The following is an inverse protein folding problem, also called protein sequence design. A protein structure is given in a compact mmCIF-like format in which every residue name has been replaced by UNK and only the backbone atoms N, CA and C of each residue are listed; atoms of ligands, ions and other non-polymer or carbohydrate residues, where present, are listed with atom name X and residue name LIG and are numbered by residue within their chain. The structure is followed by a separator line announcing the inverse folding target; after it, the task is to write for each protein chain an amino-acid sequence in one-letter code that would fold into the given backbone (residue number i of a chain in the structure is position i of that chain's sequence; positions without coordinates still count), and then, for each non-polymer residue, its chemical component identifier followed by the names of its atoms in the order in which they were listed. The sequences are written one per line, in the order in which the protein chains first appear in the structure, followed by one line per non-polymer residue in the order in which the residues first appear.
data_IF_984397234978
#
_entry.id   IF_984397234978
#
_cell.length_a   1.000
_cell.length_b   1.000
_cell.length_c   1.000
_cell.angle_alpha   90.00
_cell.angle_beta   90.00
_cell.angle_gamma   90.00
#
_symmetry.space_group_name_H-M   'P 1'
#
loop_
_entity.id
_entity.type
_entity.pdbx_description
1 polymer ?
#
# COMPACT_ATOMS: atom_id res chain seq x y z
N UNK A 1 25.32 -15.56 26.30
CA UNK A 1 24.73 -16.10 24.86
C UNK A 1 24.06 -15.35 24.15
N UNK A 2 24.21 -13.89 24.61
CA UNK A 2 23.35 -12.57 24.17
C UNK A 2 23.96 -12.29 22.90
N UNK A 3 25.29 -12.49 22.70
CA UNK A 3 26.50 -11.79 21.59
C UNK A 3 25.95 -12.49 20.19
N UNK A 4 25.67 -14.07 20.51
CA UNK A 4 24.97 -15.06 19.84
C UNK A 4 23.57 -14.38 18.76
N UNK A 5 22.87 -13.89 19.83
CA UNK A 5 21.37 -13.20 19.09
C UNK A 5 21.92 -11.74 18.68
N UNK A 6 22.76 -10.99 19.00
CA UNK A 6 23.18 -9.76 18.59
C UNK A 6 23.53 -9.54 17.10
N UNK A 7 24.49 -11.22 16.75
CA UNK A 7 25.22 -11.36 15.59
C UNK A 7 24.16 -11.93 14.85
N UNK A 8 22.96 -12.26 15.16
CA UNK A 8 22.19 -12.65 14.44
C UNK A 8 21.49 -11.80 13.93
N UNK A 9 20.82 -10.54 14.69
CA UNK A 9 20.68 -9.34 14.50
C UNK A 9 21.43 -8.25 13.53
N UNK A 10 22.75 -8.64 13.25
CA UNK A 10 23.06 -8.02 12.05
C UNK A 10 22.91 -8.69 10.60
N UNK A 11 22.11 -9.20 10.87
CA UNK A 11 21.28 -9.65 9.24
C UNK A 11 20.65 -8.20 8.75
N UNK A 12 20.62 -8.38 7.61
CA UNK A 12 20.36 -7.39 6.64
C UNK A 12 19.06 -7.07 7.12
N UNK A 13 18.29 -7.29 7.72
CA UNK A 13 16.52 -6.33 8.69
C UNK A 13 17.44 -5.89 9.81
N UNK A 14 18.39 -5.81 10.27
CA UNK A 14 18.75 -4.92 10.86
C UNK A 14 19.44 -3.18 10.45
N UNK A 15 19.62 -3.23 9.44
CA UNK A 15 20.86 -2.36 8.77
C UNK A 15 19.59 -1.68 8.26
N UNK A 16 18.29 -2.50 7.66
CA UNK A 16 17.19 -1.99 6.99
C UNK A 16 16.49 -1.02 7.90
N UNK A 17 16.25 -1.76 9.56
CA UNK A 17 15.37 -0.56 10.21
C UNK A 17 16.47 0.29 10.44
N UNK A 18 17.83 0.51 10.92
CA UNK A 18 18.44 1.72 10.88
C UNK A 18 18.56 2.66 10.04
N UNK A 19 18.63 2.22 8.81
CA UNK A 19 18.56 2.88 7.69
C UNK A 19 17.32 3.45 7.56
N UNK A 20 15.84 2.53 7.85
CA UNK A 20 14.55 3.50 7.55
C UNK A 20 14.32 4.90 9.27
N UNK A 21 14.88 4.44 9.88
CA UNK A 21 14.86 5.12 10.74
C UNK A 21 15.74 6.58 10.66
N UNK A 22 16.58 6.14 9.73
CA UNK A 22 17.62 7.71 9.86
C UNK A 22 17.11 8.75 8.56
N UNK A 23 15.66 8.13 8.05
CA UNK A 23 15.09 9.30 6.77
C UNK A 23 13.99 9.72 7.71
N UNK A 24 14.30 11.12 7.17
CA UNK A 24 13.71 12.42 7.38
C UNK A 24 12.37 11.80 7.00
N UNK A 25 11.32 12.55 7.38
CA UNK A 25 9.70 12.46 7.76
C UNK A 25 9.64 13.32 6.02
N UNK A 26 10.19 14.47 5.97
CA UNK A 26 9.70 15.03 3.92
C UNK A 26 10.64 13.61 3.19
N UNK A 27 11.82 13.24 3.22
CA UNK A 27 12.18 12.17 2.53
C UNK A 27 11.27 11.21 2.29
N UNK A 28 10.32 10.73 3.07
CA UNK A 28 9.34 9.76 3.21
C UNK A 28 8.55 10.39 2.49
N UNK A 29 8.01 11.14 2.84
CA UNK A 29 6.30 11.48 1.85
C UNK A 29 6.89 12.20 0.29
N UNK A 30 8.18 12.84 -0.06
CA UNK A 30 8.61 12.56 -1.46
C UNK A 30 8.85 11.90 -1.96
N UNK A 31 9.23 10.36 -1.14
CA UNK A 31 10.02 9.49 -2.07
C UNK A 31 8.44 8.86 -3.02
N UNK A 32 9.50 8.56 -4.14
CA UNK A 32 8.46 7.90 -5.37
C UNK A 32 7.62 6.60 -4.89
N UNK A 33 8.27 5.87 -3.78
CA UNK A 33 7.69 4.58 -3.66
C UNK A 33 6.08 5.03 -2.29
N UNK A 34 6.50 6.32 -2.27
CA UNK A 34 5.05 7.01 -1.62
C UNK A 34 3.73 7.46 -2.20
N UNK A 35 4.38 8.23 -3.36
CA UNK A 35 3.82 8.77 -4.45
C UNK A 35 3.07 7.25 -5.06
N UNK A 36 3.68 6.33 -5.68
CA UNK A 36 2.95 5.21 -6.66
C UNK A 36 2.31 4.58 -5.12
N UNK A 37 2.27 4.76 -3.78
CA UNK A 37 1.42 4.03 -3.04
C UNK A 37 0.31 4.34 -2.81
N UNK A 38 0.54 5.85 -2.55
CA UNK A 38 -0.28 6.98 -2.65
C UNK A 38 -1.50 7.03 -4.17
N UNK A 39 -1.38 6.82 -4.89
CA UNK A 39 -1.66 6.27 -6.06
C UNK A 39 -2.73 5.16 -5.89
N UNK A 40 -2.01 4.18 -5.93
CA UNK A 40 -2.60 3.14 -5.99
C UNK A 40 -3.65 2.72 -4.80
N UNK A 41 -3.66 3.51 -3.69
CA UNK A 41 -4.79 3.46 -2.81
C UNK A 41 -5.79 4.15 -3.42
N UNK A 42 -5.42 5.70 -3.65
CA UNK A 42 -6.71 5.91 -4.13
C UNK A 42 -7.25 4.92 -5.45
N UNK A 43 -6.71 4.69 -5.77
CA UNK A 43 -7.47 3.79 -7.30
C UNK A 43 -7.97 2.38 -6.85
N UNK A 44 -7.78 2.07 -5.37
CA UNK A 44 -8.13 1.13 -4.40
C UNK A 44 -9.64 1.32 -3.97
N UNK A 45 -9.99 2.66 -3.44
CA UNK A 45 -10.85 3.20 -2.92
C UNK A 45 -11.96 3.94 -3.62
N UNK A 46 -11.71 4.75 -4.27
CA UNK A 46 -12.52 5.10 -5.09
C UNK A 46 -13.66 4.22 -5.62
N UNK A 47 -13.38 3.13 -6.37
CA UNK A 47 -14.34 1.99 -6.71
C UNK A 47 -15.71 1.80 -5.94
N UNK A 48 -15.19 1.69 -4.43
CA UNK A 48 -16.32 1.49 -3.55
C UNK A 48 -16.93 2.92 -3.63
N UNK A 49 -16.02 4.03 -3.35
CA UNK A 49 -16.74 5.36 -2.97
C UNK A 49 -18.35 5.80 -4.45
N UNK A 50 -17.29 4.88 -5.09
CA UNK A 50 -18.07 5.29 -6.51
C UNK A 50 -19.71 4.36 -7.17
N UNK A 51 -18.80 3.31 -7.00
CA UNK A 51 -19.87 1.88 -7.50
C UNK A 51 -20.77 2.04 -6.87
N UNK A 52 -20.81 1.87 -5.15
CA UNK A 52 -22.26 1.63 -4.32
C UNK A 52 -23.10 2.34 -4.66
N UNK A 53 -22.66 3.64 -3.97
CA UNK A 53 -24.18 4.53 -4.33
C UNK A 53 -25.30 4.42 -5.66
N UNK A 54 -24.13 4.71 -6.78
CA UNK A 54 -24.39 4.29 -8.36
C UNK A 54 -25.34 2.90 -8.09
N UNK A 55 -24.86 1.98 -7.98
CA UNK A 55 -25.66 0.52 -8.07
C UNK A 55 -27.24 0.51 -7.04
N UNK A 56 -27.41 1.56 -5.92
CA UNK A 56 -27.98 2.07 -5.25
C UNK A 56 -29.22 2.67 -5.94
N UNK A 57 -29.09 3.57 -6.15
CA UNK A 57 -29.56 4.44 -7.37
C UNK A 57 -29.99 3.55 -8.73
N UNK A 58 -29.67 3.14 -9.27
CA UNK A 58 -30.00 2.02 -10.30
C UNK A 58 -31.03 1.02 -9.43
N UNK A 59 -30.76 0.24 -8.91
CA UNK A 59 -31.93 -0.58 -7.19
C UNK A 59 -32.90 -0.07 -7.54
N UNK A 60 -32.92 1.26 -7.31
CA UNK A 60 -34.15 1.97 -7.32
C UNK A 60 -35.11 2.72 -7.99
N UNK A 61 -34.13 3.20 -8.90
CA UNK A 61 -35.06 4.02 -10.45
C UNK A 61 -34.77 3.18 -11.10
N UNK A 62 -34.25 2.26 -11.27
CA UNK A 62 -34.25 1.22 -13.04
C UNK A 62 -34.40 0.19 -12.91
N UNK A 63 -34.27 -0.38 -11.64
CA UNK A 63 -34.57 -1.98 -11.36
C UNK A 63 -35.95 -2.16 -10.14
N UNK A 64 -36.79 -1.06 -9.94
CA UNK A 64 -37.65 -0.85 -8.49
C UNK A 64 -37.93 -1.71 -7.79
N UNK A 65 -36.49 -1.67 -7.09
CA UNK A 65 -35.92 -3.01 -6.07
C UNK A 65 -36.88 -2.38 -4.64
N UNK A 66 -37.90 -3.15 -3.83
CA UNK A 66 -38.14 -2.73 -2.64
C UNK A 66 -36.82 -2.18 -2.10
N UNK A 67 -37.48 -1.23 -0.78
CA UNK A 67 -36.31 -0.92 0.20
C UNK A 67 -35.95 -2.24 1.31
N UNK A 68 -36.47 -3.02 1.05
CA UNK A 68 -36.17 -4.29 2.29
C UNK A 68 -35.20 -4.90 0.86
N UNK A 69 -35.29 -5.45 -0.15
CA UNK A 69 -34.52 -5.90 -0.92
C UNK A 69 -32.89 -5.26 -1.28
N UNK A 70 -33.28 -3.67 -1.39
CA UNK A 70 -31.95 -2.56 -1.15
C UNK A 70 -31.27 -2.88 -0.05
N UNK A 71 -32.11 -2.59 0.90
CA UNK A 71 -31.23 -2.94 2.15
C UNK A 71 -30.56 -4.55 2.67
N UNK A 72 -31.11 -5.82 1.83
CA UNK A 72 -30.44 -6.69 1.48
C UNK A 72 -29.61 -6.56 0.95
N UNK A 73 -29.36 -6.00 0.20
CA UNK A 73 -28.04 -5.85 -0.98
C UNK A 73 -26.96 -4.84 -0.11
N UNK A 74 -27.39 -4.01 0.48
CA UNK A 74 -26.24 -3.05 1.06
C UNK A 74 -25.52 -3.93 2.08
N UNK A 75 -26.28 -4.22 2.63
CA UNK A 75 -26.02 -5.22 3.83
C UNK A 75 -24.48 -6.34 3.09
N UNK A 76 -24.88 -7.01 2.50
CA UNK A 76 -24.04 -7.88 1.70
C UNK A 76 -22.59 -7.45 1.65
N UNK A 77 -23.00 -5.88 0.62
CA UNK A 77 -21.93 -5.02 0.00
C UNK A 77 -20.88 -4.75 1.37
N UNK A 78 -21.65 -4.28 2.27
CA UNK A 78 -20.96 -3.32 3.54
C UNK A 78 -20.17 -4.51 4.39
N UNK A 79 -21.31 -5.94 4.40
CA UNK A 79 -20.77 -7.45 5.22
C UNK A 79 -19.21 -7.47 4.25
N UNK A 80 -19.41 -7.61 2.82
CA UNK A 80 -18.07 -7.91 2.43
C UNK A 80 -17.15 -7.02 2.48
N UNK A 81 -17.27 -5.59 3.03
CA UNK A 81 -15.99 -4.57 2.80
C UNK A 81 -15.73 -4.73 4.38
N UNK A 82 -16.59 -5.00 5.57
CA UNK A 82 -16.07 -5.31 6.81
C UNK A 82 -15.11 -6.76 6.85
N UNK A 83 -15.47 -7.77 6.04
CA UNK A 83 -15.11 -8.81 5.92
C UNK A 83 -13.35 -9.12 4.90
N UNK A 84 -13.15 -8.09 4.05
CA UNK A 84 -12.11 -8.00 3.38
C UNK A 84 -11.15 -7.11 4.40
N UNK A 85 -11.41 -6.24 5.54
CA UNK A 85 -10.89 -5.08 6.35
C UNK A 85 -10.17 -6.48 7.23
N UNK A 86 -11.03 -7.57 7.68
CA UNK A 86 -10.34 -7.98 8.68
C UNK A 86 -9.11 -9.27 7.53
N UNK A 87 -9.94 -10.24 6.63
CA UNK A 87 -9.15 -11.12 6.02
C UNK A 87 -7.83 -10.48 5.50
N UNK A 88 -7.58 -9.43 4.67
CA UNK A 88 -6.69 -9.33 4.24
C UNK A 88 -5.41 -8.53 4.61
N UNK A 89 -5.31 -8.23 5.76
CA UNK A 89 -4.08 -7.86 7.07
C UNK A 89 -3.84 -9.58 7.23
N UNK A 90 -4.74 -10.18 8.09
CA UNK A 90 -4.87 -11.70 8.29
C UNK A 90 -3.85 -12.40 7.66
N UNK A 91 -4.32 -12.33 6.04
CA UNK A 91 -3.96 -13.28 5.64
C UNK A 91 -2.23 -12.64 4.53
N UNK A 92 -2.16 -11.32 4.70
CA UNK A 92 -1.29 -11.23 4.45
C UNK A 92 -0.22 -11.55 5.59
N UNK A 93 -0.12 -11.22 6.70
CA UNK A 93 0.47 -11.94 7.94
C UNK A 93 0.71 -13.82 7.94
N UNK A 94 -0.31 -14.15 7.69
CA UNK A 94 -0.50 -15.83 7.38
C UNK A 94 0.65 -16.22 6.41
N UNK A 95 0.80 -15.15 4.86
CA UNK A 95 1.94 -15.65 3.77
C UNK A 95 3.06 -15.30 4.43
N UNK A 96 3.33 -14.33 4.94
CA UNK A 96 4.48 -13.85 5.70
C UNK A 96 5.22 -14.63 5.91
N UNK A 97 4.70 -15.77 6.99
CA UNK A 97 5.10 -16.90 7.52
C UNK A 97 4.85 -18.12 7.32
N UNK A 98 4.01 -18.25 6.28
CA UNK A 98 4.27 -19.81 5.57
C UNK A 98 5.11 -19.53 4.57
N UNK A 99 5.80 -18.62 4.29
CA UNK A 99 6.48 -18.18 2.77
C UNK A 99 8.25 -17.73 3.26
N UNK A 100 8.15 -17.43 4.64
CA UNK A 100 9.45 -17.01 4.95
C UNK A 100 9.64 -16.26 4.29
N UNK A 101 9.01 -14.70 3.77
CA UNK A 101 9.55 -13.94 3.20
C UNK A 101 9.26 -12.35 3.38
N UNK A 102 9.50 -11.43 2.81
CA UNK A 102 10.13 -9.93 2.90
C UNK A 102 8.10 -9.88 3.28
N UNK A 103 8.18 -9.00 4.95
CA UNK A 103 6.97 -8.10 4.94
C UNK A 103 6.40 -7.25 4.02
N UNK A 104 7.28 -6.48 3.50
CA UNK A 104 7.05 -4.93 2.73
C UNK A 104 6.31 -6.24 1.68
N UNK A 105 7.49 -7.08 0.76
CA UNK A 105 6.82 -7.84 0.00
C UNK A 105 5.42 -8.12 -0.58
N UNK A 106 5.27 -8.76 0.74
CA UNK A 106 3.63 -9.49 1.21
C UNK A 106 2.80 -8.68 0.89
N UNK A 107 2.72 -7.63 1.88
CA UNK A 107 2.00 -6.58 1.53
C UNK A 107 1.58 -6.18 0.58
N UNK A 108 2.53 -5.93 -0.53
CA UNK A 108 2.73 -5.37 -1.63
C UNK A 108 1.97 -6.39 -2.47
N UNK A 109 2.56 -7.86 -2.36
CA UNK A 109 1.72 -8.75 -3.24
C UNK A 109 0.04 -9.25 -2.67
N UNK A 110 -0.50 -8.99 -2.14
CA UNK A 110 -1.50 -8.75 -1.01
C UNK A 110 -2.69 -7.53 -1.74
N UNK A 111 -1.91 -6.68 -1.29
CA UNK A 111 -2.50 -5.27 -2.39
C UNK A 111 -2.77 -5.47 -4.06
N UNK A 112 -1.90 -5.93 -4.45
CA UNK A 112 -1.59 -6.28 -5.58
C UNK A 112 -2.70 -7.05 -6.09
N UNK A 113 -3.31 -8.02 -5.53
CA UNK A 113 -3.74 -9.35 -6.02
C UNK A 113 -5.25 -8.84 -5.65
N UNK A 114 -5.97 -7.85 -4.90
CA UNK A 114 -6.79 -7.15 -4.45
C UNK A 114 -7.05 -6.09 -5.10
N UNK A 115 -6.31 -5.37 -5.95
CA UNK A 115 -6.07 -4.38 -6.97
C UNK A 115 -6.52 -5.12 -8.60
N UNK A 116 -6.21 -6.32 -8.89
CA UNK A 116 -6.46 -7.45 -9.70
C UNK A 116 -7.78 -7.76 -9.99
N UNK A 117 -8.27 -8.12 -8.53
CA UNK A 117 -9.42 -8.92 -8.50
C UNK A 117 -10.81 -7.82 -9.00
N UNK A 118 -10.45 -6.48 -8.12
CA UNK A 118 -10.98 -5.15 -9.07
C UNK A 118 -11.32 -5.18 -10.26
N UNK A 119 -10.14 -4.97 -10.66
CA UNK A 119 -9.95 -5.11 -12.45
C UNK A 119 -10.81 -6.11 -13.03
N UNK A 120 -10.92 -7.15 -12.67
CA UNK A 120 -11.27 -7.96 -13.53
C UNK A 120 -12.74 -8.30 -13.18
N UNK A 121 -13.46 -7.97 -11.47
CA UNK A 121 -14.51 -7.67 -11.13
C UNK A 121 -15.34 -6.67 -12.03
N UNK A 122 -14.79 -5.28 -12.45
CA UNK A 122 -14.85 -4.24 -13.41
C UNK A 122 -15.15 -4.65 -14.55
N UNK A 123 -14.47 -5.47 -15.37
CA UNK A 123 -13.98 -5.49 -16.76
C UNK A 123 -15.20 -6.54 -16.63
N UNK A 124 -15.40 -7.51 -15.69
CA UNK A 124 -16.86 -8.13 -15.90
C UNK A 124 -18.57 -7.39 -16.02
N UNK A 125 -18.51 -6.50 -15.30
CA UNK A 125 -19.30 -5.89 -14.70
C UNK A 125 -19.62 -5.45 -16.34
N UNK A 126 -18.45 -4.62 -16.86
CA UNK A 126 -18.60 -3.55 -18.03
C UNK A 126 -19.26 -4.38 -19.11
N UNK A 127 -18.97 -5.86 -18.85
CA UNK A 127 -19.23 -6.76 -20.65
C UNK A 127 -20.92 -6.98 -20.36
N UNK A 128 -20.98 -7.19 -19.24
CA UNK A 128 -22.75 -7.84 -19.31
C UNK A 128 -23.36 -7.10 -17.73
N UNK A 129 -24.01 -6.03 -18.27
CA UNK A 129 -24.23 -4.89 -17.51
C UNK A 129 -26.03 -5.09 -16.65
N UNK A 130 -26.90 -6.52 -17.76
CA UNK A 130 -28.11 -6.48 -17.33
C UNK A 130 -28.75 -7.54 -16.21
N UNK A 131 -27.46 -7.99 -16.00
CA UNK A 131 -28.05 -9.10 -15.06
C UNK A 131 -27.93 -8.57 -13.50
N UNK A 132 -28.41 -8.63 -12.78
CA UNK A 132 -28.73 -7.84 -11.27
C UNK A 132 -27.96 -8.38 -10.37
N UNK A 133 -28.25 -9.76 -10.28
CA UNK A 133 -27.51 -10.94 -9.73
C UNK A 133 -25.92 -10.92 -9.59
N UNK A 134 -25.89 -10.62 -10.98
CA UNK A 134 -24.15 -10.96 -10.87
C UNK A 134 -23.12 -9.06 -10.86
N UNK A 135 -24.17 -8.17 -11.14
CA UNK A 135 -24.14 -7.06 -10.64
C UNK A 135 -24.00 -6.63 -8.80
N UNK A 136 -24.74 -7.82 -8.06
CA UNK A 136 -24.51 -7.46 -6.60
C UNK A 136 -23.53 -8.44 -6.46
N UNK A 137 -22.91 -9.97 -6.93
CA UNK A 137 -21.93 -10.63 -6.29
C UNK A 137 -20.68 -9.65 -6.92
N UNK A 138 -20.42 -9.19 -8.05
CA UNK A 138 -19.69 -8.45 -8.29
C UNK A 138 -19.70 -7.41 -7.48
N UNK A 139 -20.34 -6.47 -7.21
CA UNK A 139 -20.07 -5.23 -5.82
C UNK A 139 -19.58 -5.63 -4.56
N UNK A 140 -20.03 -7.04 -4.19
CA UNK A 140 -19.16 -7.96 -2.79
C UNK A 140 -18.10 -7.87 -3.14
N UNK A 141 -17.28 -8.53 -4.34
CA UNK A 141 -16.32 -8.77 -4.51
C UNK A 141 -15.28 -7.18 -4.78
N UNK A 142 -15.57 -6.37 -4.91
CA UNK A 142 -15.13 -4.78 -5.16
C UNK A 142 -15.38 -4.38 -3.97
N UNK A 143 -16.27 -4.35 -3.07
CA UNK A 143 -16.32 -3.60 -1.65
C UNK A 143 -15.40 -4.64 -0.39
N UNK A 144 -15.80 -5.82 -0.57
CA UNK A 144 -14.42 -6.88 -0.26
C UNK A 144 -12.95 -6.17 -0.14
N UNK A 145 -12.49 -5.98 -1.69
CA UNK A 145 -11.06 -5.88 -2.13
C UNK A 145 -11.03 -4.53 -1.88
N UNK A 146 -12.04 -3.40 -2.26
CA UNK A 146 -11.25 -2.04 -1.63
C UNK A 146 -11.65 -2.30 0.34
N UNK A 147 -11.98 -2.52 0.63
CA UNK A 147 -11.88 -2.77 2.44
C UNK A 147 -10.53 -3.52 2.93
N UNK A 148 -10.10 -4.43 2.02
CA UNK A 148 -9.19 -5.15 2.19
C UNK A 148 -8.09 -4.21 1.92
N UNK A 149 -8.02 -3.39 0.74
CA UNK A 149 -6.81 -2.70 0.28
C UNK A 149 -7.02 -1.26 1.63
N UNK A 150 -7.80 -0.88 1.84
CA UNK A 150 -7.87 0.28 3.10
C UNK A 150 -6.92 -0.72 4.83
N UNK A 151 -7.44 -1.93 5.03
CA UNK A 151 -6.90 -2.63 5.90
C UNK A 151 -5.63 -2.70 6.32
N UNK A 152 -4.84 -3.42 4.77
CA UNK A 152 -3.40 -3.49 4.21
C UNK A 152 -2.76 -2.36 4.57
N UNK A 153 -3.06 -1.41 4.11
CA UNK A 153 -2.81 -0.01 3.73
C UNK A 153 -1.39 0.32 4.79
N UNK A 154 -2.47 0.62 6.39
CA UNK A 154 -1.68 0.76 7.57
C UNK A 154 -0.47 -0.19 7.69
N UNK A 155 -0.34 -1.41 7.85
CA UNK A 155 0.72 -2.34 7.88
C UNK A 155 1.48 -2.10 6.72
N UNK A 156 1.35 -2.41 5.69
CA UNK A 156 2.41 -2.02 4.71
C UNK A 156 3.25 -0.32 4.52
N UNK A 157 2.87 0.23 4.79
CA UNK A 157 3.36 1.99 5.23
C UNK A 157 4.13 1.76 6.25
N UNK A 158 4.03 0.76 7.60
CA UNK A 158 4.81 0.78 8.61
C UNK A 158 6.31 -0.27 8.27
N UNK A 159 5.49 -0.99 7.31
CA UNK A 159 6.99 -2.62 7.00
C UNK A 159 7.76 -1.46 6.06
N UNK A 160 7.39 -0.16 5.27
CA UNK A 160 7.85 0.52 4.19
C UNK A 160 9.08 1.81 5.29
N UNK A 161 8.18 2.50 5.68
CA UNK A 161 8.42 3.62 6.62
C UNK A 161 8.55 3.98 7.70
N UNK A 162 8.95 2.29 8.14
CA UNK A 162 8.83 2.55 9.52
C UNK A 162 7.76 2.71 10.53
N UNK A 163 8.06 2.38 12.14
CA UNK A 163 7.33 2.91 12.82
C UNK A 163 7.26 4.21 13.35
N UNK A 164 7.95 4.91 13.56
CA UNK A 164 8.45 6.47 14.06
C UNK A 164 7.37 7.40 12.89
N UNK A 165 7.35 7.52 11.26
CA UNK A 165 6.40 7.91 11.01
C UNK A 165 5.31 7.21 10.07
N UNK A 166 4.62 6.10 10.28
CA UNK A 166 4.04 5.51 10.41
C UNK A 166 2.30 6.30 10.09
N UNK A 167 2.34 7.09 11.56
CA UNK A 167 1.06 7.48 11.62
C UNK A 167 0.57 8.84 10.45
N UNK A 168 1.62 9.57 10.98
CA UNK A 168 1.51 10.56 9.65
C UNK A 168 1.54 10.39 8.14
N UNK A 169 2.55 9.03 7.50
CA UNK A 169 2.19 8.30 6.49
C UNK A 169 0.95 8.08 6.12
N UNK A 170 0.42 7.54 7.01
CA UNK A 170 -0.73 6.71 6.16
C UNK A 170 -2.09 7.88 7.01
N UNK A 171 -1.43 9.11 7.71
CA UNK A 171 -2.88 10.26 7.90
C UNK A 171 -3.08 10.83 6.06
N UNK A 172 -1.69 11.20 5.66
CA UNK A 172 -1.17 11.62 4.28
C UNK A 172 -2.05 10.49 3.19
N UNK A 173 -1.66 9.61 3.48
CA UNK A 173 -2.60 8.32 2.41
C UNK A 173 -4.21 8.46 2.46
N UNK A 174 -4.72 8.98 3.80
CA UNK A 174 -5.70 8.59 4.24
C UNK A 174 -6.72 10.21 3.35
N UNK A 175 -5.97 10.93 3.24
CA UNK A 175 -6.14 12.34 2.27
C UNK A 175 -7.39 11.58 1.30
N UNK A 176 -6.52 10.76 0.26
CA UNK A 176 -6.80 10.72 -0.81
C UNK A 176 -8.07 9.22 -0.89
N UNK A 177 -8.83 9.07 0.51
CA UNK A 177 -9.37 8.72 0.50
C UNK A 177 -10.89 10.02 0.61
N UNK A 178 -10.52 10.95 1.13
CA UNK A 178 -11.67 12.22 0.92
C UNK A 178 -11.46 12.94 -0.17
N UNK A 179 -10.39 12.95 -0.51
CA UNK A 179 -10.47 13.55 -2.03
C UNK A 179 -11.20 12.71 -3.13
N UNK A 180 -10.72 10.94 -2.89
CA UNK A 180 -11.84 10.37 -4.47
C UNK A 180 -13.12 10.98 -3.86
N UNK A 181 -13.83 10.91 -2.65
CA UNK A 181 -15.30 11.39 -2.76
C UNK A 181 -15.75 12.22 -2.69
N UNK A 182 -14.75 13.43 -2.53
CA UNK A 182 -15.28 14.68 -3.55
C UNK A 182 -15.46 14.84 -5.30
N UNK A 183 -14.51 14.05 -5.46
CA UNK A 183 -14.41 13.79 -7.14
C UNK A 183 -15.56 13.20 -7.40
N UNK A 184 -15.62 11.90 -6.78
CA UNK A 184 -16.90 11.10 -7.22
C UNK A 184 -18.11 11.86 -7.12
N UNK A 185 -18.32 12.82 -5.84
CA UNK A 185 -19.44 13.45 -5.58
C UNK A 185 -19.89 14.03 -6.51
N UNK A 186 -18.79 15.05 -7.12
CA UNK A 186 -18.97 16.15 -8.04
C UNK A 186 -19.64 15.42 -9.24
N UNK A 187 -18.74 14.46 -9.57
CA UNK A 187 -19.11 13.68 -11.07
C UNK A 187 -20.16 12.41 -11.05
N UNK A 188 -20.96 12.22 -9.81
CA UNK A 188 -22.23 12.09 -9.89
C UNK A 188 -23.44 12.43 -9.78
N UNK A 189 -22.83 13.95 -9.24
CA UNK A 189 -24.02 14.80 -9.13
C UNK A 189 -24.86 15.65 -10.13
N UNK A 190 -23.42 15.65 -11.15
CA UNK A 190 -23.91 16.01 -12.70
C UNK A 190 -24.47 15.17 -13.97
N UNK A 191 -25.19 13.86 -13.62
CA UNK A 191 -25.27 12.86 -14.39
C UNK A 191 -26.54 12.07 -14.22
N UNK A 192 -27.50 12.11 -14.99
CA UNK A 192 -28.43 11.32 -14.86
C UNK A 192 -28.13 9.59 -15.36
N UNK A 193 -28.95 8.72 -14.39
CA UNK A 193 -28.69 7.76 -14.13
C UNK A 193 -29.46 6.78 -15.07
N UNK A 194 -28.37 6.35 -15.79
CA UNK A 194 -28.80 5.32 -17.36
C UNK A 194 -27.59 4.42 -17.14
N UNK A 195 -28.17 3.15 -17.75
CA UNK A 195 -27.16 2.08 -18.23
C UNK A 195 -25.63 2.23 -18.80
N UNK A 196 -26.28 3.40 -19.46
CA UNK A 196 -24.77 4.20 -20.68
C UNK A 196 -23.96 4.81 -19.53
N UNK A 197 -24.47 5.74 -18.82
CA UNK A 197 -23.71 6.59 -17.91
C UNK A 197 -22.84 5.20 -16.52
N UNK A 198 -23.52 4.20 -16.29
CA UNK A 198 -22.85 3.33 -15.88
C UNK A 198 -21.77 2.95 -16.01
N UNK A 199 -22.13 2.26 -17.55
CA UNK A 199 -21.03 1.76 -18.42
C UNK A 199 -20.01 2.56 -18.76
N UNK A 200 -20.18 3.82 -18.83
CA UNK A 200 -18.98 4.71 -19.07
C UNK A 200 -17.91 5.30 -17.49
N UNK A 201 -18.80 4.84 -16.26
CA UNK A 201 -18.23 5.11 -15.28
C UNK A 201 -17.63 3.64 -14.88
N UNK A 202 -18.27 2.29 -14.97
CA UNK A 202 -17.31 1.33 -14.51
C UNK A 202 -15.96 1.20 -15.65
N UNK A 203 -15.81 2.00 -16.77
CA UNK A 203 -15.00 2.17 -17.79
C UNK A 203 -13.51 3.06 -17.48
N UNK A 204 -14.17 3.91 -16.74
CA UNK A 204 -13.56 5.11 -15.95
C UNK A 204 -12.68 4.17 -14.75
N UNK A 205 -13.29 3.81 -13.89
CA UNK A 205 -12.79 3.32 -12.88
C UNK A 205 -11.84 1.69 -13.31
N UNK A 206 -11.91 1.29 -14.52
CA UNK A 206 -11.17 0.45 -15.03
C UNK A 206 -9.75 0.53 -15.24
N UNK A 207 -10.09 1.79 -16.16
CA UNK A 207 -8.52 2.66 -16.07
C UNK A 207 -8.02 2.85 -14.89
N UNK A 208 -8.40 3.70 -13.88
CA UNK A 208 -8.02 4.02 -12.91
C UNK A 208 -7.55 2.51 -11.88
N UNK A 209 -7.86 1.75 -11.59
CA UNK A 209 -7.52 0.12 -11.10
C UNK A 209 -6.40 -0.36 -11.80
N UNK A 210 -6.70 0.20 -12.93
CA UNK A 210 -5.46 -0.69 -14.11
C UNK A 210 -4.29 0.53 -13.56
N UNK A 211 -3.98 1.76 -14.02
CA UNK A 211 -2.91 2.88 -13.25
C UNK A 211 -2.84 2.38 -11.94
N UNK A 212 -3.61 2.34 -10.89
CA UNK A 212 -3.01 1.72 -9.48
C UNK A 212 -2.48 0.11 -9.93
N UNK A 213 -2.70 -0.73 -10.27
CA UNK A 213 -2.32 -1.55 -10.46
C UNK A 213 -1.00 -1.90 -11.19
N UNK A 214 -0.42 -0.69 -12.15
CA UNK A 214 0.38 -0.77 -12.78
C UNK A 214 1.66 -0.16 -11.66
N UNK A 215 1.17 0.74 -11.12
CA UNK A 215 2.10 2.11 -9.99
C UNK A 215 2.37 1.26 -8.94
N UNK A 216 1.54 0.18 -8.72
CA UNK A 216 1.67 -0.95 -7.36
C UNK A 216 3.01 -1.55 -7.77
N UNK A 217 3.25 -2.29 -9.01
CA UNK A 217 4.40 -3.13 -9.65
C UNK A 217 5.22 -2.04 -9.36
N UNK A 218 5.72 -0.69 -9.71
CA UNK A 218 6.73 -0.01 -9.86
C UNK A 218 6.86 0.75 -8.25
N UNK A 219 6.37 -0.09 -7.20
CA UNK A 219 6.66 0.67 -5.88
C UNK A 219 7.91 -0.82 -5.19
N UNK A 220 8.77 0.22 -5.11
CA UNK A 220 10.18 -0.68 -4.11
C UNK A 220 9.78 -1.51 -2.89
N UNK A 221 9.65 -2.90 -2.73
CA UNK A 221 9.73 -3.30 -1.88
C UNK A 221 11.32 -3.95 -1.32
N UNK A 222 12.51 -4.06 -2.05
CA UNK A 222 13.43 -4.44 -1.88
C UNK A 222 14.40 -3.20 -1.07
N UNK A 223 15.25 -3.71 -0.12
CA UNK A 223 16.19 -2.65 0.41
C UNK A 223 17.45 -2.13 -0.24
N UNK A 224 17.78 -2.86 -1.09
CA UNK A 224 18.39 -2.51 -2.24
C UNK A 224 18.21 -1.55 -3.18
N UNK A 225 16.99 -1.68 -3.77
CA UNK A 225 16.59 -0.76 -4.99
C UNK A 225 16.04 0.66 -4.00
N UNK A 226 15.71 0.66 -2.85
CA UNK A 226 15.03 1.81 -2.40
C UNK A 226 16.20 2.52 -1.49
N UNK A 227 17.33 1.94 -1.20
CA UNK A 227 18.33 2.99 -0.57
C UNK A 227 19.80 2.96 -2.03
N UNK A 228 19.12 2.53 -3.20
CA UNK A 228 20.08 3.02 -4.09
C UNK A 228 20.06 4.66 -4.07
N UNK A 229 21.11 5.18 -4.53
CA UNK A 229 21.60 6.52 -4.97
C UNK A 229 21.26 6.66 -6.45
N UNK A 230 20.08 7.08 -6.83
CA UNK A 230 19.29 6.48 -7.88
C UNK A 230 17.99 5.99 -8.15
N UNK A 231 17.23 5.82 -9.13
CA UNK A 231 16.29 4.70 -9.45
C UNK A 231 16.62 3.64 -10.05
N UNK A 232 16.51 2.43 -8.83
CA UNK A 232 17.02 0.93 -9.00
C UNK A 232 15.28 0.22 -9.01
N UNK A 233 15.17 -0.63 -9.95
CA UNK A 233 13.68 -1.34 -9.67
C UNK A 233 14.49 -2.94 -10.42
N UNK A 234 14.51 -3.65 -9.72
CA UNK A 234 14.59 -4.97 -9.50
C UNK A 234 13.67 -5.87 -9.65
N UNK A 235 13.86 -7.24 -9.98
CA UNK A 235 12.67 -8.14 -9.82
C UNK A 235 13.26 -9.79 -9.98
N UNK A 236 13.01 -10.44 -9.24
CA UNK A 236 13.65 -11.73 -8.42
C UNK A 236 14.78 -11.53 -8.63
N UNK A 237 15.75 -10.42 -8.23
CA UNK A 237 17.18 -10.77 -8.12
C UNK A 237 18.31 -10.04 -9.32
N UNK A 238 17.22 -9.69 -10.61
CA UNK A 238 17.81 -9.31 -11.59
C UNK A 238 17.17 -7.67 -11.88
N UNK A 239 18.51 -6.95 -11.98
CA UNK A 239 17.75 -5.51 -12.35
C UNK A 239 17.43 -4.91 -13.47
N UNK A 240 15.90 -4.48 -13.32
CA UNK A 240 15.57 -4.42 -15.31
C UNK A 240 16.06 -2.58 -15.30
N UNK A 241 15.63 -1.68 -14.23
CA UNK A 241 15.56 -0.46 -14.52
C UNK A 241 17.07 0.34 -13.57
N UNK A 242 17.81 0.86 -14.32
CA UNK A 242 19.01 1.78 -12.80
C UNK A 242 19.30 2.80 -13.86
N UNK A 243 18.76 4.08 -13.10
CA UNK A 243 19.15 5.72 -13.16
C UNK A 243 19.94 6.00 -12.36
N UNK A 244 21.19 6.66 -11.72
CA UNK A 244 22.07 6.72 -10.91
C UNK A 244 22.23 8.21 -11.14
N UNK A 245 21.76 8.96 -10.03
CA UNK A 245 21.79 9.97 -10.00
C UNK A 245 23.27 10.53 -9.57
N UNK A 246 23.93 12.05 -10.65
CA UNK A 246 25.31 11.79 -10.15
C UNK A 246 25.20 13.24 -8.98
N UNK A 247 26.05 12.27 -7.52
CA UNK A 247 26.35 12.76 -6.78
C UNK A 247 27.95 13.46 -6.59
N UNK A 248 28.13 14.51 -7.05
CA UNK A 248 29.60 15.14 -7.03
C UNK A 248 29.88 14.73 -5.77
N UNK A 249 29.68 14.83 -4.80
CA UNK A 249 30.63 14.92 -3.34
C UNK A 249 31.14 13.40 -2.93
N UNK A 250 30.12 11.78 -3.56
CA UNK A 250 30.31 10.58 -2.96
C UNK A 250 31.95 10.36 -3.86
N UNK A 251 32.37 10.94 -5.15
CA UNK A 251 33.78 10.30 -5.79
C UNK A 251 34.99 10.79 -5.01
N UNK A 252 34.83 11.63 -3.23
CA UNK A 252 36.33 11.68 -2.59
C UNK A 252 36.27 10.83 -1.52
N UNK A 253 35.48 9.34 -1.59
CA UNK A 253 35.16 8.56 -0.22
C UNK A 253 35.80 7.15 -1.08
N UNK A 254 35.63 7.14 -2.46
CA UNK A 254 35.55 5.46 -2.97
C UNK A 254 36.95 5.36 -3.23
N UNK A 255 37.57 5.22 -2.33
CA UNK A 255 39.05 4.28 -3.09
C UNK A 255 39.19 3.88 -1.53
N UNK A 256 38.28 2.39 -2.06
CA UNK A 256 38.77 0.37 -1.69
C UNK A 256 37.33 0.17 -1.73
N UNK A 257 37.22 -0.93 -2.04
CA UNK A 257 36.56 -1.90 -1.90
C UNK A 257 34.72 -2.04 -3.34
N UNK A 258 35.38 -2.79 -4.10
CA UNK A 258 33.93 -3.11 -4.75
C UNK A 258 32.08 -3.42 -4.19
N UNK A 259 31.88 -2.80 -4.48
CA UNK A 259 30.45 -2.45 -3.49
C UNK A 259 29.27 -1.42 -4.19
N UNK A 260 28.39 -2.07 -4.18
CA UNK A 260 27.34 -0.82 -4.35
C UNK A 260 27.01 0.14 -3.63
N UNK A 261 26.95 1.96 -4.02
CA UNK A 261 27.22 2.34 -3.14
C UNK A 261 25.65 3.08 -2.15
N UNK A 262 25.46 2.16 -0.97
CA UNK A 262 24.78 2.24 -0.14
C UNK A 262 25.18 3.40 0.76
N UNK A 263 23.96 4.18 1.14
CA UNK A 263 24.12 5.40 1.73
C UNK A 263 24.78 4.63 3.10
N UNK A 264 26.27 5.38 3.34
CA UNK A 264 26.88 5.30 4.99
C UNK A 264 26.68 6.49 5.37
N UNK A 265 26.08 6.15 6.43
CA UNK A 265 25.63 7.31 7.52
C UNK A 265 26.75 7.87 8.02
N UNK A 266 27.06 8.96 7.04
CA UNK A 266 27.87 9.92 7.68
C UNK A 266 27.40 10.67 9.30
N UNK A 267 27.73 10.03 10.25
CA UNK A 267 28.10 10.81 11.50
C UNK A 267 26.66 11.71 12.38
N UNK A 268 26.69 10.74 13.38
CA UNK A 268 26.75 10.93 14.80
C UNK A 268 25.30 10.22 15.81
N UNK A 269 25.99 9.13 16.63
CA UNK A 269 24.88 8.66 17.48
C UNK A 269 24.20 9.53 18.11
N UNK A 270 22.71 9.55 18.35
CA UNK A 270 21.64 10.09 19.14
C UNK A 270 21.90 8.50 19.77
N UNK A 271 22.53 9.03 21.25
CA UNK A 271 22.10 8.15 22.42
C UNK A 271 20.93 7.55 22.31
N UNK A 272 21.13 6.21 22.43
CA UNK A 272 20.51 5.08 22.79
C UNK A 272 20.03 5.43 24.06
N UNK A 273 19.10 5.03 23.90
CA UNK A 273 18.17 4.26 25.19
C UNK A 273 18.59 2.99 25.70
N UNK A 274 20.19 2.64 25.88
CA UNK A 274 20.72 1.50 26.84
C UNK A 274 19.74 1.34 27.90
N UNK A 275 19.26 -0.18 27.95
CA UNK A 275 18.89 -0.47 29.55
C UNK A 275 20.29 -0.37 30.62
N UNK A 276 19.92 0.20 31.96
CA UNK A 276 21.14 0.43 32.61
C UNK A 276 21.88 -0.84 32.08
N UNK A 277 23.08 -1.02 32.28
CA UNK A 277 24.21 -2.24 32.30
C UNK A 277 24.95 -1.73 33.01
N UNK A 278 24.97 -2.86 34.67
CA UNK A 278 25.98 -3.13 35.73
C UNK A 278 27.18 -2.76 35.42
N UNK A 279 27.73 -3.83 34.06
CA UNK A 279 28.98 -3.64 33.86
C UNK A 279 29.53 -2.41 33.24
N UNK A 280 28.57 -1.84 32.22
CA UNK A 280 29.61 -0.89 31.44
C UNK A 280 28.94 0.33 31.90
N UNK A 281 28.13 0.74 32.83
CA UNK A 281 27.79 1.96 33.69
C UNK A 281 28.22 2.25 35.27
N UNK A 282 28.27 1.15 36.00
CA UNK A 282 28.67 1.43 37.35
C UNK A 282 30.28 1.02 37.28
N UNK A 283 31.19 0.75 36.56
CA UNK A 283 32.69 1.14 36.34
C UNK A 283 32.82 2.87 36.32
N UNK A 284 31.76 3.28 35.94
CA UNK A 284 31.95 5.19 35.80
C UNK A 284 31.51 5.66 37.13
N UNK A 285 30.76 4.88 38.29
CA UNK A 285 30.14 5.58 39.34
C UNK A 285 31.24 4.81 40.49
N UNK A 286 31.62 3.86 40.21
CA UNK A 286 33.03 2.88 41.14
C UNK A 286 31.72 2.08 41.46
N UNK A 287 31.02 1.36 41.20
CA UNK A 287 30.13 0.75 42.22
C UNK A 287 29.80 -1.03 41.65
#
# INVERSE_FOLDING_TARGET
NYEVVQRELEGTDGHYFQQVRAMSLVQCIVSTDFIFLYIAFVANVVPLLMFVPQVSDMARKVWLLSNDELNAMLLKAYGANILGRFTAPLVSDGLMRLLYANPAFMRKAVFQSLLAIQFLALALIGHSITDARRIQWLACALTFCSGGGLAVMPCFITDMFGVYHSGTMYGLILTGYSLGGVVVGYTSAAVDISYATLERQVNLLAILVTVGCVLMFLVRTNSMDRFFLGYQYSVCGKILVQVPFYNPNIVRDTCIDDGVPVLTSTTTHPAEFSLWDRDLDGAMYGI
#
